data_IF_788901121111
#
_entry.id   IF_788901121111
#
_cell.length_a   1.000
_cell.length_b   1.000
_cell.length_c   1.000
_cell.angle_alpha   90.00
_cell.angle_beta   90.00
_cell.angle_gamma   90.00
#
_symmetry.space_group_name_H-M   'P 1'
#
loop_
_entity.id
_entity.type
_entity.pdbx_description
1 polymer ?
#
# COMPACT_ATOMS: atom_id res chain seq x y z
N UNK A 1 -12.01 4.93 6.20
CA UNK A 1 -12.24 3.82 6.94
C UNK A 1 -10.86 4.17 7.84
N UNK A 2 -10.77 4.21 9.09
CA UNK A 2 -9.03 3.99 9.57
C UNK A 2 -9.22 2.12 9.60
N UNK A 3 -8.78 1.48 8.72
CA UNK A 3 -8.40 0.45 8.76
C UNK A 3 -7.10 0.08 10.02
N UNK A 4 -7.81 -0.46 11.23
CA UNK A 4 -6.81 -0.77 12.49
C UNK A 4 -6.22 -1.91 12.41
N UNK A 5 -6.89 -2.72 11.52
CA UNK A 5 -6.75 -4.75 11.51
C UNK A 5 -6.73 -5.03 9.71
N UNK A 6 -5.85 -5.61 10.08
CA UNK A 6 -5.42 -6.23 8.41
C UNK A 6 -7.17 -7.56 9.00
N UNK A 7 -7.69 -7.76 7.72
CA UNK A 7 -8.57 -8.89 7.52
C UNK A 7 -7.98 -10.21 7.24
N UNK A 8 -6.89 -9.86 6.45
CA UNK A 8 -5.93 -11.50 6.03
C UNK A 8 -5.10 -12.23 7.73
N UNK A 9 -4.18 -11.10 8.37
CA UNK A 9 -3.33 -11.36 9.05
C UNK A 9 -4.25 -11.29 10.89
N UNK A 10 -5.25 -10.41 10.63
CA UNK A 10 -6.03 -9.90 12.39
C UNK A 10 -5.06 -8.91 12.99
N UNK A 11 -4.04 -8.61 12.10
CA UNK A 11 -2.99 -7.85 13.39
C UNK A 11 -3.07 -6.20 12.69
N UNK A 12 -2.85 -5.54 14.13
CA UNK A 12 -3.11 -4.18 14.08
C UNK A 12 -2.27 -3.54 12.90
N UNK A 13 -2.63 -2.61 12.19
CA UNK A 13 -2.18 -2.23 10.79
C UNK A 13 -1.41 -0.81 11.76
N UNK A 14 0.08 -0.86 12.53
CA UNK A 14 0.41 0.83 12.84
C UNK A 14 0.86 1.07 11.50
N UNK A 15 0.93 2.82 11.89
CA UNK A 15 1.41 3.35 10.62
C UNK A 15 2.80 3.51 9.89
N UNK A 16 3.50 2.91 10.73
CA UNK A 16 4.00 2.24 9.80
C UNK A 16 4.59 1.20 8.65
N UNK A 17 3.59 0.30 9.10
CA UNK A 17 2.99 -1.27 8.22
C UNK A 17 1.90 -0.63 7.24
N UNK A 18 1.41 0.56 7.18
CA UNK A 18 0.60 0.95 6.22
C UNK A 18 1.01 1.42 5.12
N UNK A 19 0.44 1.00 4.18
CA UNK A 19 0.20 1.53 2.74
C UNK A 19 -0.77 1.90 2.10
N UNK A 20 -0.85 2.94 1.33
CA UNK A 20 -1.96 3.40 0.83
C UNK A 20 -2.11 3.38 -0.67
N UNK A 21 -2.97 2.99 -1.16
CA UNK A 21 -3.56 3.18 -2.67
C UNK A 21 -4.25 4.17 -2.51
N UNK A 22 -4.79 4.66 -4.07
CA UNK A 22 -5.82 5.73 -3.96
C UNK A 22 -5.26 6.37 -5.04
N UNK A 23 -5.99 7.05 -5.86
CA UNK A 23 -6.23 7.99 -7.04
C UNK A 23 -5.68 9.54 -6.53
N UNK A 24 -4.65 10.19 -6.06
CA UNK A 24 -4.31 11.27 -5.98
C UNK A 24 -4.90 12.91 -5.97
N UNK A 25 -6.25 12.17 -6.71
CA UNK A 25 -7.90 13.33 -6.59
C UNK A 25 -8.41 13.32 -5.19
N UNK A 26 -8.31 12.15 -4.52
CA UNK A 26 -9.45 12.37 -3.54
C UNK A 26 -8.57 12.38 -2.05
N UNK A 27 -9.09 13.16 -1.21
CA UNK A 27 -8.60 13.82 0.40
C UNK A 27 -8.63 12.29 1.37
N UNK A 28 -8.82 11.32 0.69
CA UNK A 28 -9.11 9.66 1.50
C UNK A 28 -8.38 8.92 1.18
N UNK A 29 -7.73 8.07 1.62
CA UNK A 29 -7.07 6.65 0.84
C UNK A 29 -8.37 5.50 0.19
N UNK A 30 -8.17 5.50 -0.38
CA UNK A 30 -9.07 4.80 -1.66
C UNK A 30 -9.01 3.36 -1.01
N UNK A 31 -7.77 2.80 -0.58
CA UNK A 31 -7.18 1.68 -0.11
C UNK A 31 -6.40 1.30 0.96
N UNK A 32 -6.76 1.00 2.38
CA UNK A 32 -5.28 0.81 3.13
C UNK A 32 -4.67 -0.44 3.16
N UNK A 33 -3.53 -0.95 3.17
CA UNK A 33 -2.88 -2.08 2.76
C UNK A 33 -1.97 -2.56 3.88
N UNK A 34 -1.95 -3.87 4.46
CA UNK A 34 -0.74 -4.17 5.24
C UNK A 34 0.37 -4.34 4.43
N UNK A 35 1.40 -4.04 4.76
CA UNK A 35 2.73 -4.30 4.48
C UNK A 35 3.58 -5.64 4.22
N UNK A 36 2.64 -6.50 5.30
CA UNK A 36 2.89 -7.78 5.58
C UNK A 36 2.24 -8.57 4.37
N UNK A 37 1.42 -8.61 4.35
CA UNK A 37 0.01 -9.58 3.74
C UNK A 37 0.37 -8.92 2.72
N UNK A 38 0.26 -7.82 2.27
CA UNK A 38 0.08 -7.17 0.83
C UNK A 38 1.62 -7.25 -0.36
N UNK A 39 2.80 -7.68 0.56
CA UNK A 39 3.94 -8.02 0.14
C UNK A 39 4.01 -8.67 -1.16
N UNK A 40 3.54 -9.67 -1.58
CA UNK A 40 3.46 -10.73 -3.05
C UNK A 40 3.08 -9.58 -3.95
N UNK A 41 1.56 -8.72 -3.67
CA UNK A 41 1.36 -7.62 -4.17
C UNK A 41 2.51 -6.78 -4.29
N UNK A 42 3.10 -5.98 -3.67
CA UNK A 42 3.48 -5.10 -3.92
C UNK A 42 5.25 -5.38 -4.27
N UNK A 43 5.94 -6.82 -4.17
CA UNK A 43 7.35 -6.96 -5.32
C UNK A 43 6.81 -7.31 -6.42
N UNK A 44 5.02 -7.22 -6.68
CA UNK A 44 5.23 -7.93 -7.91
C UNK A 44 5.38 -6.39 -8.69
N UNK A 45 4.54 -5.75 -8.24
CA UNK A 45 4.27 -3.94 -8.67
C UNK A 45 5.78 -3.84 -8.76
N UNK A 46 6.90 -3.60 -7.45
CA UNK A 46 8.37 -3.22 -7.69
C UNK A 46 9.24 -4.07 -8.88
N UNK A 47 8.92 -5.13 -9.13
CA UNK A 47 9.40 -6.12 -10.38
C UNK A 47 9.24 -5.29 -11.67
N UNK A 48 8.02 -4.93 -11.71
CA UNK A 48 7.46 -4.61 -13.06
C UNK A 48 7.34 -2.74 -13.43
N UNK A 49 8.05 -2.42 -12.06
CA UNK A 49 8.49 -0.87 -11.94
C UNK A 49 7.46 0.28 -12.00
N UNK A 50 6.41 -0.25 -11.77
CA UNK A 50 4.93 0.29 -11.37
C UNK A 50 5.17 0.94 -10.45
N UNK A 51 5.81 1.12 -9.18
CA UNK A 51 6.04 1.43 -7.48
C UNK A 51 7.52 1.22 -7.28
N UNK A 52 9.08 1.96 -6.59
CA UNK A 52 9.38 1.75 -6.19
C UNK A 52 10.01 1.19 -4.56
N UNK A 53 10.97 1.11 -4.77
CA UNK A 53 11.01 0.68 -3.21
C UNK A 53 10.49 1.12 -1.73
N UNK A 54 10.42 2.72 -1.56
CA UNK A 54 9.22 3.36 -1.17
C UNK A 54 7.77 3.45 -1.29
N UNK A 55 7.72 2.71 -2.58
CA UNK A 55 6.02 2.60 -3.04
C UNK A 55 5.54 3.62 -3.22
N UNK A 56 6.56 4.78 -4.05
CA UNK A 56 6.34 5.91 -4.50
C UNK A 56 5.82 5.33 -6.40
N UNK A 57 5.20 6.26 -7.05
CA UNK A 57 4.59 6.01 -8.38
C UNK A 57 6.22 6.42 -9.21
N UNK A 58 6.90 5.62 -10.13
CA UNK A 58 7.86 5.67 -10.80
C UNK A 58 7.06 6.87 -12.24
N UNK A 59 7.79 8.02 -12.10
CA UNK A 59 7.58 8.86 -13.04
C UNK A 59 7.72 7.96 -14.40
N UNK A 60 6.65 8.18 -15.09
CA UNK A 60 6.86 8.33 -16.67
C UNK A 60 7.72 9.00 -17.10
N UNK A 61 9.11 8.82 -18.05
CA UNK A 61 9.39 10.02 -18.91
C UNK A 61 8.75 10.55 -20.05
#
# INVERSE_FOLDING_TARGET
>A
MRVNKCDLCQKEISFEQRVVAGTGFSFSPDAELCLECGEPVLRFLRRHKIIDKNNKKIKEI
#
